data_IF_090726656042
#
_entry.id   IF_090726656042
#
_cell.length_a   1.000
_cell.length_b   1.000
_cell.length_c   1.000
_cell.angle_alpha   90.00
_cell.angle_beta   90.00
_cell.angle_gamma   90.00
#
_symmetry.space_group_name_H-M   'P 1'
#
loop_
_entity.id
_entity.type
_entity.pdbx_description
1 polymer ?
#
# COMPACT_ATOMS: atom_id res chain seq x y z
N UNK A 1 7.47 3.53 15.19
CA UNK A 1 9.11 3.29 14.79
C UNK A 1 9.23 2.11 14.81
N UNK A 2 8.21 1.38 15.31
CA UNK A 2 9.29 -0.48 15.96
C UNK A 2 9.43 -0.90 14.32
N UNK A 3 8.77 -1.08 13.22
CA UNK A 3 9.37 -1.14 11.80
C UNK A 3 10.34 -0.69 11.29
N UNK A 4 10.98 0.92 11.63
CA UNK A 4 11.77 1.15 11.14
C UNK A 4 13.36 0.64 12.13
N UNK A 5 13.10 0.33 13.51
CA UNK A 5 13.83 -0.24 14.04
C UNK A 5 14.46 -1.74 14.16
N UNK A 6 13.28 -2.50 13.67
CA UNK A 6 13.55 -3.83 13.37
C UNK A 6 13.93 -4.16 12.33
N UNK A 7 13.42 -3.48 10.95
CA UNK A 7 13.93 -3.77 9.90
C UNK A 7 15.48 -2.55 9.16
N UNK A 8 15.63 -1.99 10.20
CA UNK A 8 16.84 -0.57 10.15
C UNK A 8 16.82 0.18 8.80
N UNK A 9 15.56 0.23 8.87
CA UNK A 9 15.34 1.18 7.52
C UNK A 9 14.46 2.56 7.78
N UNK A 10 14.48 3.28 6.97
CA UNK A 10 13.42 4.50 7.22
C UNK A 10 12.44 4.63 6.14
N UNK A 11 11.40 4.79 6.91
CA UNK A 11 9.97 4.30 6.39
C UNK A 11 9.66 4.99 5.51
N UNK A 12 9.53 6.47 5.28
CA UNK A 12 9.19 7.03 4.32
C UNK A 12 10.38 7.35 2.84
N UNK A 13 11.57 7.07 3.34
CA UNK A 13 12.63 6.85 1.92
C UNK A 13 12.17 5.43 1.36
N UNK A 14 12.32 4.45 2.17
CA UNK A 14 11.88 2.99 1.79
C UNK A 14 10.82 2.35 1.50
N UNK A 15 9.43 3.56 1.99
CA UNK A 15 8.29 3.30 0.76
C UNK A 15 7.56 4.40 -0.12
N UNK A 16 8.63 4.91 -0.40
CA UNK A 16 8.14 6.27 -1.31
C UNK A 16 7.14 6.35 -2.09
N UNK A 17 7.65 5.35 -3.11
CA UNK A 17 7.25 4.66 -3.83
C UNK A 17 5.48 4.43 -4.00
N UNK A 18 5.58 3.72 -2.47
CA UNK A 18 4.32 3.07 -2.08
C UNK A 18 3.40 4.10 -1.69
N UNK A 19 3.63 4.90 -0.95
CA UNK A 19 3.51 5.91 -0.54
C UNK A 19 2.65 7.28 -1.80
N UNK A 20 2.98 7.32 -2.69
CA UNK A 20 2.87 7.53 -3.85
C UNK A 20 1.67 7.24 -4.63
N UNK A 21 2.00 5.94 -4.47
CA UNK A 21 0.61 4.99 -4.78
C UNK A 21 -0.88 5.50 -3.61
N UNK A 22 -0.43 5.60 -2.59
CA UNK A 22 -1.41 5.44 -1.07
C UNK A 22 -1.85 6.52 -1.67
N UNK A 23 -1.61 7.92 -2.18
CA UNK A 23 -2.55 9.40 -2.83
C UNK A 23 -3.52 9.19 -3.31
N UNK A 24 -3.98 8.15 -3.91
CA UNK A 24 -5.56 7.92 -4.66
C UNK A 24 -5.97 7.57 -3.73
N UNK A 25 -5.90 6.48 -2.23
CA UNK A 25 -6.71 6.44 -1.20
C UNK A 25 -6.87 7.69 -0.42
N UNK A 26 -6.19 8.56 -0.20
CA UNK A 26 -6.49 9.68 0.51
C UNK A 26 -7.22 10.25 1.36
N UNK A 27 -8.80 10.19 0.49
CA UNK A 27 -10.19 10.02 1.30
C UNK A 27 -10.38 8.84 2.30
N UNK A 28 -10.11 7.88 2.00
CA UNK A 28 -10.05 6.60 2.51
C UNK A 28 -8.94 6.48 4.02
N UNK A 29 -8.46 7.36 4.11
CA UNK A 29 -7.03 6.73 5.02
C UNK A 29 -6.95 8.39 5.86
N UNK A 30 -6.38 7.81 6.72
CA UNK A 30 -5.72 9.00 7.70
C UNK A 30 -3.91 8.82 7.87
N UNK A 31 -3.27 9.97 7.22
CA UNK A 31 -1.92 9.06 6.99
C UNK A 31 -0.74 10.48 8.43
N UNK A 32 -0.40 10.09 9.19
CA UNK A 32 0.03 10.73 10.30
C UNK A 32 1.53 9.93 10.57
N UNK A 33 2.65 11.09 10.88
CA UNK A 33 4.17 10.48 10.81
C UNK A 33 4.27 9.38 11.32
N UNK A 34 3.32 8.55 12.57
CA UNK A 34 3.49 6.72 12.74
C UNK A 34 2.83 6.23 12.53
N UNK A 35 1.73 6.46 12.05
CA UNK A 35 0.65 5.37 11.70
C UNK A 35 0.21 5.79 10.36
N UNK A 36 -0.62 4.67 9.42
CA UNK A 36 -1.64 5.20 8.35
C UNK A 36 -2.98 4.16 8.67
N UNK A 37 -3.64 4.93 9.30
CA UNK A 37 -5.09 4.28 9.71
C UNK A 37 -6.28 4.56 8.62
N UNK A 38 -6.75 3.59 8.37
CA UNK A 38 -7.91 3.22 7.39
C UNK A 38 -9.29 3.80 7.92
N UNK A 39 -9.97 4.73 7.28
CA UNK A 39 -11.35 5.03 7.71
C UNK A 39 -12.56 3.59 7.52
N UNK A 40 -13.79 4.11 8.03
CA UNK A 40 -14.94 2.97 8.15
C UNK A 40 -14.84 2.62 6.52
N UNK A 41 -15.23 3.78 5.82
CA UNK A 41 -15.78 3.34 4.44
C UNK A 41 -14.58 2.58 3.16
N UNK A 42 -12.98 3.45 4.19
CA UNK A 42 -11.54 2.69 3.56
C UNK A 42 -11.70 0.91 3.92
N UNK A 43 -12.28 0.92 4.85
CA UNK A 43 -12.36 -0.73 5.07
C UNK A 43 -12.73 -1.49 3.78
N UNK A 44 -13.80 -1.30 3.01
CA UNK A 44 -14.43 -1.93 1.89
C UNK A 44 -13.01 -1.71 0.69
N UNK A 45 -11.97 -1.14 0.96
CA UNK A 45 -10.61 -0.93 0.16
C UNK A 45 -9.55 -1.47 0.59
N UNK A 46 -9.70 -1.84 2.00
CA UNK A 46 -8.21 -1.89 2.62
C UNK A 46 -7.42 -3.61 1.97
N UNK A 47 -7.87 -4.39 1.05
CA UNK A 47 -6.86 -4.81 0.51
C UNK A 47 -6.40 -3.99 -0.65
N UNK A 48 -7.15 -3.15 -1.54
CA UNK A 48 -6.30 -2.24 -2.23
C UNK A 48 -5.55 -1.49 -2.23
N UNK A 49 -5.84 -0.91 -0.44
CA UNK A 49 -4.99 -0.11 0.23
C UNK A 49 -3.77 -0.49 0.91
N UNK A 50 -3.94 -1.72 1.19
CA UNK A 50 -2.73 -2.77 1.49
C UNK A 50 -1.66 -3.38 -0.01
N UNK A 51 -2.23 -3.31 -1.02
CA UNK A 51 -1.87 -4.21 -2.17
C UNK A 51 -0.11 -2.61 -2.76
N UNK A 52 -0.62 -1.46 -1.98
CA UNK A 52 0.23 -0.28 -2.50
C UNK A 52 1.45 -0.63 -1.53
N UNK A 53 1.85 -1.62 -0.83
CA UNK A 53 2.80 -1.87 0.05
C UNK A 53 3.42 -3.55 -0.43
N UNK A 54 2.78 -4.10 -1.37
CA UNK A 54 3.16 -5.64 -2.05
C UNK A 54 3.98 -5.49 -2.76
N UNK A 55 5.42 -5.53 -2.55
CA UNK A 55 6.56 -5.71 -3.17
C UNK A 55 6.88 -6.78 -4.62
N UNK A 56 5.67 -7.68 -4.68
CA UNK A 56 5.47 -8.73 -5.34
C UNK A 56 4.60 -7.95 -6.26
N UNK A 57 3.26 -7.38 -6.36
CA UNK A 57 2.22 -6.34 -7.35
C UNK A 57 3.28 -5.47 -8.14
N UNK A 58 4.27 -4.73 -7.87
CA UNK A 58 5.22 -3.72 -8.54
C UNK A 58 5.28 -4.11 -9.76
N UNK A 59 5.69 -5.51 -9.27
CA UNK A 59 6.53 -5.46 -11.09
C UNK A 59 5.51 -6.74 -11.86
N UNK A 60 4.13 -6.10 -11.41
CA UNK A 60 3.24 -7.07 -12.22
C UNK A 60 2.62 -5.68 -12.91
N UNK A 61 3.29 -5.59 -14.29
CA UNK A 61 3.17 -4.53 -15.51
C UNK A 61 1.54 -4.77 -15.53
N UNK A 62 0.98 -3.83 -15.76
CA UNK A 62 -0.72 -3.14 -16.62
C UNK A 62 -1.44 -4.33 -17.42
N UNK A 63 -0.58 -4.69 -18.32
CA UNK A 63 -0.19 -5.79 -18.86
C UNK A 63 -0.41 -7.01 -18.86
N UNK A 64 -0.06 -7.58 -17.46
CA UNK A 64 -0.49 -8.48 -17.18
C UNK A 64 -1.90 -9.29 -15.98
N UNK A 65 -2.92 -7.80 -16.28
CA UNK A 65 -4.16 -8.31 -15.79
C UNK A 65 -4.34 -9.64 -15.93
N UNK A 66 -4.15 -10.69 -15.00
CA UNK A 66 -4.44 -12.20 -14.65
C UNK A 66 -5.75 -12.57 -14.95
N UNK A 67 -6.03 -12.16 -15.71
CA UNK A 67 -7.56 -13.26 -15.86
C UNK A 67 -7.60 -14.35 -15.08
N UNK A 68 -8.46 -14.88 -14.14
CA UNK A 68 -8.56 -16.20 -14.49
C UNK A 68 -9.02 -16.51 -15.69
N UNK A 69 -8.49 -17.19 -16.17
CA UNK A 69 -8.31 -18.24 -17.02
C UNK A 69 -9.50 -19.52 -16.84
N UNK A 70 -10.11 -19.61 -16.75
CA UNK A 70 -11.55 -20.81 -17.12
C UNK A 70 -11.10 -21.69 -17.80
N UNK A 71 -10.08 -23.13 -17.55
CA UNK A 71 -9.58 -24.06 -18.51
C UNK A 71 -10.81 -24.56 -18.98
#
# INVERSE_FOLDING_TARGET
KSIEKEFCIDFQEYFKEDLKALEEYKDFINFDENFIKVNETGVLLIRNIAMCFDAYMKNISEDKKVFSKTV
#
